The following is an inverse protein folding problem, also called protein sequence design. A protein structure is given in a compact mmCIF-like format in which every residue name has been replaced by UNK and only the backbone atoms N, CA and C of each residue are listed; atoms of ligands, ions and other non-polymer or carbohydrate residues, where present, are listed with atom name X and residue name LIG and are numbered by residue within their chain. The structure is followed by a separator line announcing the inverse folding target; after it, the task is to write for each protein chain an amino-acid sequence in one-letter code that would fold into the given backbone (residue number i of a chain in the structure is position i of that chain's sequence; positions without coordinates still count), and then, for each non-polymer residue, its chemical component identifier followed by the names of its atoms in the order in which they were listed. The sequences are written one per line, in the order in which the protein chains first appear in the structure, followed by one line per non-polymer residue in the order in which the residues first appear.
data_IF_011096007633
#
_entry.id   IF_011096007633
#
_cell.length_a   1.000
_cell.length_b   1.000
_cell.length_c   1.000
_cell.angle_alpha   90.00
_cell.angle_beta   90.00
_cell.angle_gamma   90.00
#
_symmetry.space_group_name_H-M   'P 1'
#
loop_
_entity.id
_entity.type
_entity.pdbx_description
1 polymer ?
#
# COMPACT_ATOMS: atom_id res chain seq x y z
N UNK A 1 12.79 0.21 2.63
CA UNK A 1 12.88 1.44 1.82
C UNK A 1 11.73 1.27 0.43
N UNK A 2 11.93 0.10 0.05
CA UNK A 2 10.83 -0.14 -1.01
C UNK A 2 9.05 -0.17 -0.73
N UNK A 3 9.14 -0.61 0.26
CA UNK A 3 7.53 -0.63 0.68
C UNK A 3 6.98 0.33 1.50
N UNK A 4 8.13 1.06 2.08
CA UNK A 4 7.24 2.80 2.26
C UNK A 4 6.79 3.83 0.88
N UNK A 5 7.95 3.03 0.02
CA UNK A 5 8.07 4.28 -1.33
C UNK A 5 6.95 3.75 -2.11
N UNK A 6 6.17 2.61 -2.26
CA UNK A 6 4.90 2.11 -2.77
C UNK A 6 4.23 2.19 -2.14
N UNK A 7 3.78 2.02 -0.79
CA UNK A 7 2.65 2.34 -0.06
C UNK A 7 2.60 4.62 0.09
N UNK A 8 3.66 4.52 0.08
CA UNK A 8 3.33 6.04 -0.30
C UNK A 8 2.68 6.80 -1.86
N UNK A 9 3.19 6.25 -2.30
CA UNK A 9 2.89 6.52 -3.49
C UNK A 9 1.33 6.32 -3.92
N UNK A 10 1.24 4.99 -3.60
CA UNK A 10 -0.40 4.33 -3.46
C UNK A 10 -1.42 5.67 -2.67
N UNK A 11 -0.86 5.69 -1.89
CA UNK A 11 -1.75 6.92 -0.34
C UNK A 11 -1.98 8.05 -1.38
N UNK A 12 -0.73 8.78 -2.09
CA UNK A 12 -0.74 10.17 -2.81
C UNK A 12 -1.99 10.22 -3.90
N UNK A 13 -1.67 8.72 -4.74
CA UNK A 13 -2.73 8.46 -6.03
C UNK A 13 -4.39 8.19 -5.30
N UNK A 14 -4.76 7.98 -4.12
CA UNK A 14 -5.66 7.50 -3.94
C UNK A 14 -6.30 9.11 -3.14
N UNK A 15 -5.35 9.89 -2.50
CA UNK A 15 -5.69 11.08 -1.86
C UNK A 15 -6.35 12.05 -3.41
N UNK A 16 -5.25 11.86 -4.47
CA UNK A 16 -5.95 12.81 -5.64
C UNK A 16 -7.01 11.99 -6.31
N UNK A 17 -7.15 10.65 -6.02
CA UNK A 17 -8.38 10.14 -7.03
C UNK A 17 -9.95 10.70 -5.62
N UNK A 18 -9.92 10.56 -4.84
CA UNK A 18 -10.91 10.77 -3.32
C UNK A 18 -10.55 12.72 -4.17
N UNK A 19 -10.02 13.68 -3.94
CA UNK A 19 -10.22 14.95 -4.46
C UNK A 19 -11.26 15.10 -5.33
N UNK A 20 -10.87 14.19 -6.66
CA UNK A 20 -11.81 14.24 -7.70
C UNK A 20 -12.93 14.18 -7.64
N UNK A 21 -13.25 12.78 -6.95
CA UNK A 21 -14.64 12.05 -7.32
C UNK A 21 -14.45 12.03 -5.71
N UNK A 22 -15.15 12.60 -5.17
CA UNK A 22 -15.84 12.26 -3.26
C UNK A 22 -16.53 11.00 -2.84
N UNK A 23 -17.61 10.79 -3.78
CA UNK A 23 -18.57 10.14 -3.98
C UNK A 23 -17.41 8.97 -4.02
N UNK A 24 -16.54 8.47 -4.86
CA UNK A 24 -16.41 6.83 -4.55
C UNK A 24 -15.03 6.98 -2.94
N UNK A 25 -15.03 7.51 -2.57
CA UNK A 25 -13.95 7.56 -1.57
C UNK A 25 -13.85 6.05 -0.81
N UNK A 26 -14.86 5.60 -0.64
CA UNK A 26 -14.67 4.18 0.25
C UNK A 26 -14.14 3.31 -0.42
N UNK A 27 -14.77 3.06 -2.43
CA UNK A 27 -13.82 2.07 -2.79
C UNK A 27 -12.52 2.30 -3.28
N UNK A 28 -12.03 3.38 -4.08
CA UNK A 28 -10.65 4.10 -3.50
C UNK A 28 -9.93 3.71 -2.33
N UNK A 29 -10.41 3.86 -1.01
CA UNK A 29 -9.69 3.99 -0.28
C UNK A 29 -9.76 2.10 0.11
N UNK A 30 -10.65 1.26 -0.13
CA UNK A 30 -10.63 -0.26 -0.17
C UNK A 30 -9.40 -0.84 -0.82
N UNK A 31 -9.29 -0.28 -2.32
CA UNK A 31 -8.52 -0.55 -3.60
C UNK A 31 -6.72 0.04 -2.86
N UNK A 32 -6.83 1.15 -2.55
CA UNK A 32 -5.90 1.85 -2.02
C UNK A 32 -5.40 0.43 -0.51
N UNK A 33 -6.11 -0.05 0.31
CA UNK A 33 -5.91 -0.90 1.82
C UNK A 33 -5.27 -2.36 1.04
N UNK A 34 -6.18 -2.55 -0.14
CA UNK A 34 -5.73 -3.99 -0.79
C UNK A 34 -4.41 -3.73 -1.41
N UNK A 35 -4.23 -3.07 -2.21
CA UNK A 35 -2.73 -2.94 -2.67
C UNK A 35 -1.64 -2.75 -1.61
N UNK A 36 -2.01 -1.60 -0.92
CA UNK A 36 -0.88 -1.68 0.80
C UNK A 36 -0.73 -3.00 1.16
N UNK A 37 -1.77 -3.84 1.33
CA UNK A 37 -1.30 -4.80 1.71
C UNK A 37 -0.67 -6.16 1.08
N UNK A 38 -0.75 -5.93 -0.16
CA UNK A 38 0.04 -7.06 -0.87
C UNK A 38 1.27 -6.40 -1.08
N UNK A 39 1.81 -5.17 -1.13
CA UNK A 39 2.97 -4.66 -0.22
C UNK A 39 3.60 -5.21 0.71
N UNK A 40 2.96 -4.64 1.50
CA UNK A 40 3.36 -5.32 3.31
C UNK A 40 3.46 -6.79 3.62
N UNK A 41 2.80 -7.70 2.78
CA UNK A 41 2.89 -8.88 2.47
C UNK A 41 4.35 -9.18 2.31
N UNK A 42 5.10 -8.53 1.36
CA UNK A 42 6.02 -8.87 0.44
C UNK A 42 7.11 -8.69 1.27
N UNK A 43 6.96 -7.56 2.20
CA UNK A 43 7.98 -6.72 2.71
C UNK A 43 8.23 -7.37 4.04
N UNK A 44 6.95 -7.91 4.74
CA UNK A 44 7.01 -9.19 6.20
C UNK A 44 7.53 -10.68 5.82
N UNK A 45 7.50 -10.99 4.58
CA UNK A 45 7.99 -12.17 4.46
C UNK A 45 9.42 -11.97 4.35
N UNK A 46 9.95 -11.04 3.25
CA UNK A 46 11.36 -10.36 3.28
C UNK A 46 12.04 -10.08 4.56
N UNK A 47 11.60 -9.61 5.83
CA UNK A 47 11.59 -9.58 7.08
C UNK A 47 12.04 -11.18 7.21
N UNK A 48 11.03 -11.42 7.27
CA UNK A 48 11.03 -13.11 7.87
C UNK A 48 12.15 -13.89 7.02
N UNK A 49 12.46 -13.86 6.21
CA UNK A 49 13.29 -14.90 5.23
C UNK A 49 14.94 -14.35 6.01
N UNK A 50 14.74 -12.87 5.49
CA UNK A 50 16.32 -11.82 6.47
C UNK A 50 16.36 -12.60 7.71
N UNK A 51 15.55 -12.90 8.87
CA UNK A 51 15.77 -13.26 9.98
C UNK A 51 15.59 -14.95 9.98
N UNK A 52 15.88 -15.50 9.03
CA UNK A 52 15.50 -17.13 9.02
C UNK A 52 17.04 -17.15 8.28
N UNK A 53 17.61 -16.90 7.17
CA UNK A 53 18.76 -16.72 6.94
C UNK A 53 20.00 -16.45 7.25
N UNK A 54 20.02 -16.29 8.52
CA UNK A 54 21.52 -16.00 9.56
C UNK A 54 21.68 -17.14 10.45
#
# INVERSE_FOLDING_TARGET
MAAGFGIGKIGAAAMEGIARQPEAASKIQTAMIIAAALIEGVALFAVVVALIAK
#
